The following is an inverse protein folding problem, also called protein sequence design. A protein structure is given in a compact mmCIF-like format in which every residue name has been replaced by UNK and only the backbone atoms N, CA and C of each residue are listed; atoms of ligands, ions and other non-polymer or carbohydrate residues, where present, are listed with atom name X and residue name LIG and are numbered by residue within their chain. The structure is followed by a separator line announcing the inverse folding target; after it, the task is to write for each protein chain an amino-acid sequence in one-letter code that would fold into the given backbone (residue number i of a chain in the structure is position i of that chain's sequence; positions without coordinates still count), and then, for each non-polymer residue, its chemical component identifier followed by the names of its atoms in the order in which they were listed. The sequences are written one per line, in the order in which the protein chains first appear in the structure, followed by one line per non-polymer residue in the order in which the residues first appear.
data_IF_625974268587
#
_entry.id   IF_625974268587
#
_cell.length_a   1.000
_cell.length_b   1.000
_cell.length_c   1.000
_cell.angle_alpha   90.00
_cell.angle_beta   90.00
_cell.angle_gamma   90.00
#
_symmetry.space_group_name_H-M   'P 1'
#
loop_
_entity.id
_entity.type
_entity.pdbx_description
1 polymer ?
#
# COMPACT_ATOMS: atom_id res chain seq x y z
N UNK A 1 -52.07 33.19 -6.48
CA UNK A 1 -52.92 32.13 -5.09
C UNK A 1 -52.01 31.62 -4.10
N UNK A 2 -52.91 31.45 -3.20
CA UNK A 2 -51.70 31.45 -1.81
C UNK A 2 -51.46 30.06 -1.77
N UNK A 3 -52.27 28.95 -2.44
CA UNK A 3 -51.99 27.77 -2.59
C UNK A 3 -50.61 27.53 -3.60
N UNK A 4 -51.11 28.38 -4.69
CA UNK A 4 -49.33 28.03 -5.36
C UNK A 4 -47.98 28.96 -4.29
N UNK A 5 -47.70 29.97 -3.93
CA UNK A 5 -47.07 30.26 -2.85
C UNK A 5 -46.26 29.28 -2.03
N UNK A 6 -47.50 28.77 -1.15
CA UNK A 6 -47.15 27.81 -0.18
C UNK A 6 -46.72 26.03 -0.83
N UNK A 7 -46.78 26.25 -2.08
CA UNK A 7 -46.55 24.68 -2.95
C UNK A 7 -44.81 24.78 -3.59
N UNK A 8 -44.53 26.29 -3.89
CA UNK A 8 -43.23 27.10 -3.94
C UNK A 8 -42.37 27.64 -2.90
N UNK A 9 -42.83 27.41 -1.51
CA UNK A 9 -41.90 27.50 -0.36
C UNK A 9 -41.61 26.22 0.02
N UNK A 10 -42.46 25.07 -0.23
CA UNK A 10 -42.50 23.99 0.38
C UNK A 10 -41.39 22.96 -0.96
N UNK A 11 -41.25 23.49 -2.09
CA UNK A 11 -40.46 22.95 -3.09
C UNK A 11 -39.14 23.68 -2.59
N UNK A 12 -38.95 24.89 -2.33
CA UNK A 12 -37.55 25.40 -2.47
C UNK A 12 -36.99 25.23 -0.58
N UNK A 13 -37.75 24.77 0.10
CA UNK A 13 -37.51 24.24 1.11
C UNK A 13 -36.90 22.70 0.71
N UNK A 14 -37.53 21.78 -0.08
CA UNK A 14 -37.15 20.50 -0.05
C UNK A 14 -35.51 20.81 -0.96
N UNK A 15 -34.92 21.72 -1.73
CA UNK A 15 -34.59 21.81 -2.46
C UNK A 15 -33.14 22.51 -2.17
N UNK A 16 -33.29 23.36 -0.41
CA UNK A 16 -32.38 23.59 0.17
C UNK A 16 -31.66 22.69 1.10
N UNK A 17 -32.66 21.88 1.46
CA UNK A 17 -32.43 20.63 2.36
C UNK A 17 -31.62 19.88 1.98
N UNK A 18 -31.81 19.51 0.05
CA UNK A 18 -31.18 18.79 -0.72
C UNK A 18 -29.70 18.99 -0.78
N UNK A 19 -29.83 20.09 -1.10
CA UNK A 19 -28.45 21.41 -1.31
C UNK A 19 -28.05 21.38 -0.36
N UNK A 20 -27.95 21.21 0.89
CA UNK A 20 -27.22 20.82 2.14
C UNK A 20 -26.64 20.15 2.63
N UNK A 21 -27.94 18.97 2.61
CA UNK A 21 -27.41 17.60 2.06
C UNK A 21 -26.05 17.21 1.71
N UNK A 22 -25.85 17.77 0.41
CA UNK A 22 -24.94 17.89 -0.72
C UNK A 22 -23.94 18.32 0.10
N UNK A 23 -24.19 19.40 0.52
CA UNK A 23 -22.58 20.46 0.93
C UNK A 23 -21.71 19.88 2.10
N UNK A 24 -22.73 19.07 3.30
CA UNK A 24 -22.26 18.52 4.39
C UNK A 24 -21.58 17.01 3.76
N UNK A 25 -22.19 16.31 2.77
CA UNK A 25 -21.21 15.38 2.87
C UNK A 25 -20.32 15.92 1.75
N UNK A 26 -20.58 16.90 0.39
CA UNK A 26 -19.04 17.17 0.55
C UNK A 26 -17.88 17.71 2.01
N UNK A 27 -18.20 18.44 2.29
CA UNK A 27 -17.26 18.88 3.65
C UNK A 27 -16.74 17.37 4.67
N UNK A 28 -17.58 16.58 4.72
CA UNK A 28 -17.20 15.67 5.28
C UNK A 28 -16.19 14.69 4.73
N UNK A 29 -16.11 14.67 3.26
CA UNK A 29 -15.33 13.88 2.34
C UNK A 29 -13.94 14.57 2.49
N UNK A 30 -14.37 16.03 2.41
CA UNK A 30 -12.64 17.08 2.17
C UNK A 30 -11.99 16.74 3.61
N UNK A 31 -12.71 16.88 4.31
CA UNK A 31 -12.19 16.59 5.97
C UNK A 31 -11.51 15.15 5.68
N UNK A 32 -12.05 13.67 5.61
CA UNK A 32 -11.09 12.69 5.20
C UNK A 32 -9.75 12.79 4.56
N UNK A 33 -10.29 13.77 3.36
CA UNK A 33 -8.75 13.39 1.62
C UNK A 33 -8.13 14.63 2.57
N UNK A 34 -8.59 15.37 3.62
CA UNK A 34 -7.38 16.77 4.16
C UNK A 34 -6.57 15.76 5.50
N UNK A 35 -6.99 14.75 5.76
CA UNK A 35 -6.69 13.91 7.12
C UNK A 35 -5.66 12.39 6.39
N UNK A 36 -6.05 12.09 5.31
CA UNK A 36 -5.18 11.48 4.50
C UNK A 36 -4.00 12.42 3.86
N UNK A 37 -4.13 13.20 3.53
CA UNK A 37 -3.17 14.16 2.68
C UNK A 37 -2.09 14.45 3.86
N UNK A 38 -2.10 14.42 5.16
CA UNK A 38 -1.57 14.93 6.22
C UNK A 38 -0.61 13.65 6.71
N UNK A 39 -1.39 12.69 6.94
CA UNK A 39 -0.44 11.38 7.12
C UNK A 39 -0.07 11.26 5.58
N UNK A 40 -0.19 11.41 4.50
CA UNK A 40 0.98 11.47 3.81
C UNK A 40 2.22 12.05 3.74
N UNK A 41 1.73 13.20 3.74
CA UNK A 41 2.88 14.66 4.01
C UNK A 41 3.67 14.07 5.13
N UNK A 42 3.21 13.73 6.41
CA UNK A 42 4.31 13.55 7.60
C UNK A 42 5.01 12.32 6.71
N UNK A 43 4.34 11.43 6.54
CA UNK A 43 5.19 9.76 5.68
C UNK A 43 6.35 10.41 5.00
N UNK A 44 6.47 11.33 3.79
CA UNK A 44 6.77 11.88 3.46
C UNK A 44 7.93 12.72 4.00
N UNK A 45 7.95 13.35 4.79
CA UNK A 45 8.72 14.30 5.56
C UNK A 45 9.62 13.61 6.44
N UNK A 46 9.09 12.19 6.53
CA UNK A 46 10.19 11.13 7.80
C UNK A 46 10.78 10.82 7.09
N UNK A 47 10.49 10.29 5.56
CA UNK A 47 11.32 9.37 4.50
C UNK A 47 12.54 10.77 4.26
N UNK A 48 12.21 11.99 3.56
CA UNK A 48 13.28 13.47 3.53
C UNK A 48 14.11 13.22 4.43
N UNK A 49 13.70 13.55 5.66
CA UNK A 49 14.49 14.21 6.83
C UNK A 49 15.35 13.18 7.59
N UNK A 50 15.08 11.34 7.62
CA UNK A 50 15.68 10.14 7.79
C UNK A 50 17.06 9.87 6.86
N UNK A 51 18.43 9.82 7.27
CA UNK A 51 19.40 9.68 6.81
C UNK A 51 19.12 8.12 6.15
N UNK A 52 18.76 7.52 7.16
CA UNK A 52 18.20 5.71 7.09
C UNK A 52 17.26 5.37 7.34
N UNK A 53 16.61 5.27 6.23
CA UNK A 53 15.16 4.46 5.72
C UNK A 53 15.14 3.35 6.27
N UNK A 54 16.49 2.69 6.68
CA UNK A 54 16.59 0.83 6.74
C UNK A 54 15.10 0.71 7.96
N UNK A 55 14.60 1.30 8.90
CA UNK A 55 13.64 0.97 9.76
C UNK A 55 12.46 0.86 9.09
N UNK A 56 11.79 1.63 8.22
CA UNK A 56 10.81 1.97 7.39
C UNK A 56 10.50 0.77 6.31
N UNK A 57 12.07 0.66 5.62
CA UNK A 57 11.92 -0.94 4.59
C UNK A 57 11.61 -1.81 5.37
N UNK A 58 12.38 -2.63 6.48
CA UNK A 58 12.12 -3.32 7.71
C UNK A 58 10.33 -3.51 7.39
N UNK A 59 9.91 -2.56 7.68
CA UNK A 59 8.70 -2.39 8.38
C UNK A 59 7.72 -3.08 7.08
N UNK A 60 7.80 -2.15 6.10
CA UNK A 60 6.84 -3.13 4.77
C UNK A 60 7.13 -4.36 4.45
N UNK A 61 9.15 -4.57 4.79
CA UNK A 61 9.59 -6.05 3.98
C UNK A 61 8.80 -7.00 5.44
N UNK A 62 8.56 -6.78 6.61
CA UNK A 62 7.58 -7.73 7.45
C UNK A 62 6.39 -7.60 6.82
N UNK A 63 5.83 -6.54 6.31
CA UNK A 63 4.21 -6.80 5.77
C UNK A 63 4.24 -7.65 4.75
N UNK A 64 4.66 -7.57 4.29
CA UNK A 64 4.88 -8.09 2.74
C UNK A 64 5.44 -9.59 2.91
N UNK A 65 6.48 -9.93 3.83
CA UNK A 65 6.00 -11.49 4.76
C UNK A 65 5.04 -11.91 4.77
N UNK A 66 4.19 -11.27 6.11
CA UNK A 66 3.22 -11.64 6.32
C UNK A 66 2.16 -11.99 5.47
N UNK A 67 2.17 -11.13 4.21
CA UNK A 67 1.22 -11.35 3.24
C UNK A 67 1.68 -12.68 2.39
N UNK A 68 2.74 -12.71 2.03
CA UNK A 68 3.10 -14.03 1.26
C UNK A 68 3.27 -15.11 2.12
N UNK A 69 2.51 -15.11 3.57
CA UNK A 69 2.49 -16.24 4.59
C UNK A 69 0.99 -16.61 4.59
N UNK A 70 -0.13 -15.73 3.95
CA UNK A 70 -1.53 -15.96 4.11
C UNK A 70 -1.28 -16.51 2.51
N UNK A 71 -0.64 -16.32 1.08
CA UNK A 71 -0.60 -16.65 0.10
C UNK A 71 -0.33 -18.40 0.09
N UNK A 72 0.56 -18.62 0.70
CA UNK A 72 0.99 -19.92 1.32
C UNK A 72 0.44 -21.03 2.03
N UNK A 73 -0.69 -20.15 2.98
CA UNK A 73 -1.41 -20.99 3.81
C UNK A 73 -2.64 -21.36 2.94
N UNK A 74 -2.74 -20.31 1.81
CA UNK A 74 -3.94 -20.49 0.89
C UNK A 74 -3.44 -21.29 -0.32
N UNK A 75 -2.46 -21.53 -0.49
CA UNK A 75 -1.91 -22.67 -1.39
C UNK A 75 -2.05 -24.33 -0.70
N UNK A 76 -1.55 -24.18 0.40
CA UNK A 76 -1.89 -25.53 1.09
C UNK A 76 -3.39 -26.14 1.40
N UNK A 77 -4.30 -25.13 1.24
CA UNK A 77 -5.39 -25.73 1.22
C UNK A 77 -5.98 -26.03 -0.63
N UNK A 78 -5.54 -25.26 -1.38
CA UNK A 78 -6.01 -25.31 -3.07
C UNK A 78 -5.50 -25.86 -3.74
N UNK A 79 -3.73 -26.52 -3.34
CA UNK A 79 -2.78 -27.18 -4.41
C UNK A 79 -2.24 -26.71 -5.93
N UNK A 80 -2.97 -25.39 -5.64
CA UNK A 80 -2.95 -24.31 -7.50
C UNK A 80 -1.41 -23.95 -7.56
N UNK A 81 -0.46 -24.73 -7.95
CA UNK A 81 0.84 -24.29 -8.39
C UNK A 81 0.79 -22.37 -9.14
N UNK A 82 -0.45 -22.66 -10.33
CA UNK A 82 -0.21 -21.71 -10.92
C UNK A 82 -0.44 -20.80 -10.16
N UNK A 83 -1.60 -20.28 -9.50
CA UNK A 83 -2.65 -19.23 -8.73
C UNK A 83 -1.39 -19.01 -7.62
N UNK A 84 -0.73 -19.68 -6.82
CA UNK A 84 0.26 -19.67 -6.09
C UNK A 84 1.64 -18.84 -6.79
N UNK A 85 2.47 -19.09 -8.12
CA UNK A 85 3.60 -18.57 -8.75
C UNK A 85 2.72 -17.21 -8.93
N UNK A 86 1.80 -16.57 -9.53
CA UNK A 86 1.38 -15.85 -9.94
C UNK A 86 0.92 -14.47 -8.89
N UNK A 87 0.42 -15.23 -7.39
CA UNK A 87 0.32 -14.49 -6.56
C UNK A 87 1.81 -13.77 -5.82
N UNK A 88 3.07 -14.96 -5.76
CA UNK A 88 3.68 -14.87 -4.93
C UNK A 88 4.51 -13.54 -6.04
N UNK A 89 4.95 -13.68 -7.42
CA UNK A 89 5.39 -13.35 -8.46
C UNK A 89 5.03 -11.51 -8.51
N UNK A 90 3.39 -11.11 -8.36
CA UNK A 90 2.86 -10.12 -8.22
C UNK A 90 3.54 -9.46 -6.47
N UNK A 91 3.77 -9.63 -6.20
CA UNK A 91 4.19 -9.11 -4.65
C UNK A 91 5.88 -9.01 -4.79
N UNK A 92 6.92 -9.73 -5.15
CA UNK A 92 7.87 -9.53 -5.04
C UNK A 92 8.58 -10.07 -6.60
N UNK A 93 7.77 -9.94 -7.45
CA UNK A 93 8.60 -10.03 -8.89
C UNK A 93 9.42 -11.42 -8.90
N UNK A 94 10.43 -11.42 -10.10
CA UNK A 94 11.12 -12.27 -10.25
C UNK A 94 12.38 -12.49 -9.57
N UNK A 95 11.92 -12.39 -8.33
CA UNK A 95 13.78 -12.03 -7.15
C UNK A 95 14.04 -13.39 -7.09
N UNK A 96 13.16 -14.24 -7.21
CA UNK A 96 13.04 -15.82 -6.65
C UNK A 96 12.87 -16.95 -8.34
N UNK A 97 13.62 -17.96 -8.17
CA UNK A 97 12.95 -18.63 -9.73
C UNK A 97 11.46 -19.68 -9.16
N UNK A 98 11.25 -19.76 -9.93
CA UNK A 98 9.85 -21.11 -9.85
C UNK A 98 9.98 -22.12 -9.02
N UNK A 99 11.29 -22.69 -8.78
CA UNK A 99 11.75 -23.67 -8.08
C UNK A 99 12.10 -23.67 -6.95
N UNK A 100 12.90 -21.90 -7.16
CA UNK A 100 12.92 -21.80 -5.59
C UNK A 100 11.56 -21.17 -4.54
N UNK A 101 10.65 -20.82 -5.67
CA UNK A 101 9.18 -20.51 -4.47
C UNK A 101 8.50 -21.73 -4.53
N UNK A 102 8.60 -22.44 -5.22
CA UNK A 102 8.29 -23.55 -4.72
C UNK A 102 8.99 -25.12 -3.56
N UNK A 103 10.24 -25.03 -3.28
CA UNK A 103 11.04 -25.16 -2.51
C UNK A 103 10.45 -24.51 -0.88
N UNK A 104 9.82 -23.48 -0.86
CA UNK A 104 9.82 -22.26 0.01
C UNK A 104 8.43 -23.23 0.77
N UNK A 105 7.43 -24.01 -0.17
CA UNK A 105 6.33 -24.34 0.44
C UNK A 105 6.17 -25.36 1.34
N UNK A 106 6.99 -25.96 1.32
CA UNK A 106 7.60 -27.21 1.91
C UNK A 106 8.16 -26.77 3.16
N UNK A 107 8.70 -25.35 3.90
CA UNK A 107 9.07 -25.36 5.04
C UNK A 107 8.23 -24.58 6.23
N UNK A 108 8.23 -24.79 7.28
CA UNK A 108 7.79 -23.98 8.22
C UNK A 108 7.48 -22.68 8.07
N UNK A 109 6.60 -21.91 9.10
CA UNK A 109 6.30 -20.77 9.28
C UNK A 109 7.98 -19.59 9.43
N UNK A 110 8.63 -20.28 10.41
CA UNK A 110 9.74 -19.59 10.46
C UNK A 110 10.54 -19.87 9.87
N UNK A 111 10.89 -20.87 8.68
CA UNK A 111 12.25 -20.99 7.93
C UNK A 111 11.77 -20.56 7.16
N UNK A 112 10.34 -20.21 6.23
CA UNK A 112 9.98 -19.64 5.62
C UNK A 112 10.42 -18.10 5.65
N UNK A 113 10.15 -17.46 6.98
CA UNK A 113 10.13 -15.86 6.80
C UNK A 113 12.00 -15.84 6.71
N UNK A 114 12.12 -16.51 7.62
CA UNK A 114 13.99 -16.47 7.54
C UNK A 114 14.48 -16.14 6.09
N UNK A 115 13.91 -17.84 5.16
CA UNK A 115 14.58 -17.35 4.25
C UNK A 115 14.45 -16.35 3.41
N UNK A 116 13.16 -16.04 3.46
CA UNK A 116 13.02 -14.67 2.88
C UNK A 116 13.83 -13.29 2.92
N UNK A 117 13.93 -13.19 4.59
CA UNK A 117 14.83 -11.73 4.86
C UNK A 117 16.20 -12.43 4.44
N UNK A 118 16.87 -13.21 4.47
CA UNK A 118 18.22 -14.13 4.14
C UNK A 118 18.22 -13.35 2.67
N UNK A 119 17.05 -14.26 1.51
CA UNK A 119 17.19 -13.69 0.39
C UNK A 119 17.18 -12.06 -0.12
N UNK A 120 16.34 -11.32 0.87
CA UNK A 120 16.70 -9.70 0.30
C UNK A 120 17.91 -9.46 0.71
N UNK A 121 18.29 -9.78 2.16
CA UNK A 121 19.70 -9.22 2.36
C UNK A 121 20.92 -9.56 1.34
N UNK A 122 20.83 -11.10 1.37
CA UNK A 122 22.25 -11.00 -0.01
C UNK A 122 21.64 -10.29 -0.94
N UNK A 123 20.86 -10.02 -1.71
CA UNK A 123 20.29 -9.02 -3.40
C UNK A 123 20.72 -7.74 -2.74
N UNK A 124 20.25 -6.77 -1.30
CA UNK A 124 20.75 -5.88 -0.87
C UNK A 124 22.11 -5.87 -1.12
N UNK A 125 22.83 -6.72 -0.69
CA UNK A 125 24.51 -6.67 -0.34
C UNK A 125 25.29 -6.69 -2.27
N UNK A 126 24.42 -6.89 -2.29
CA UNK A 126 24.64 -7.71 -3.73
C UNK A 126 24.96 -6.14 -4.41
N UNK A 127 23.99 -5.32 -4.55
CA UNK A 127 23.71 -4.19 -4.97
C UNK A 127 24.72 -3.12 -4.32
N UNK A 128 24.55 -3.22 -2.71
CA UNK A 128 25.46 -2.19 -2.23
C UNK A 128 27.23 -2.54 -2.68
N UNK A 129 27.40 -3.83 -2.88
CA UNK A 129 28.36 -3.78 -3.66
C UNK A 129 29.06 -3.64 -4.92
N UNK A 130 27.79 -3.11 -5.89
CA UNK A 130 27.49 -2.63 -7.27
C UNK A 130 27.82 -1.44 -6.88
N UNK A 131 26.72 0.00 -6.42
CA UNK A 131 26.07 0.93 -6.70
C UNK A 131 26.99 1.93 -5.25
N UNK A 132 27.50 1.38 -4.45
CA UNK A 132 27.95 2.24 -3.08
C UNK A 132 26.55 2.06 -2.19
N UNK A 133 26.84 2.44 -0.76
CA UNK A 133 26.32 2.54 0.35
C UNK A 133 25.46 3.64 0.29
N UNK A 134 26.03 5.01 -0.57
CA UNK A 134 25.19 6.14 0.31
C UNK A 134 24.74 6.26 -1.05
N UNK A 135 24.65 5.89 -2.35
CA UNK A 135 23.77 5.95 -3.59
C UNK A 135 23.06 4.78 -3.72
N UNK A 136 22.90 3.62 -3.06
CA UNK A 136 21.87 2.66 -2.31
C UNK A 136 21.04 3.84 -2.01
N UNK A 137 21.14 3.87 -0.78
CA UNK A 137 20.33 4.73 0.13
C UNK A 137 19.49 5.82 -0.61
N UNK A 138 20.06 6.44 -1.51
CA UNK A 138 19.65 7.81 -2.01
C UNK A 138 18.59 7.22 -3.31
N UNK A 139 18.96 5.71 -4.01
CA UNK A 139 17.67 5.40 -4.69
C UNK A 139 16.80 4.82 -4.30
N UNK A 140 17.15 4.26 -2.83
CA UNK A 140 15.98 3.52 -2.06
C UNK A 140 15.22 4.75 -1.48
N UNK A 141 15.43 5.88 -1.10
CA UNK A 141 14.77 6.92 -0.32
C UNK A 141 13.76 7.26 -2.10
N UNK A 142 14.40 7.92 -2.68
CA UNK A 142 13.48 8.19 -4.60
C UNK A 142 12.64 7.15 -4.86
N UNK A 143 12.47 5.94 -4.75
CA UNK A 143 11.92 4.92 -4.91
C UNK A 143 10.68 5.02 -4.19
N UNK A 144 10.39 4.82 -2.52
CA UNK A 144 10.02 4.80 -2.01
C UNK A 144 9.01 5.93 -1.79
N UNK A 145 9.86 6.98 -1.94
CA UNK A 145 8.46 8.32 -2.41
C UNK A 145 7.99 7.85 -3.33
N UNK A 146 8.38 7.80 -4.69
CA UNK A 146 7.51 7.33 -5.53
C UNK A 146 6.83 6.79 -5.78
N UNK A 147 7.19 5.63 -4.81
CA UNK A 147 5.68 4.34 -4.57
C UNK A 147 4.54 4.97 -3.62
N UNK A 148 5.01 5.69 -2.51
CA UNK A 148 3.89 6.73 -1.98
C UNK A 148 3.26 7.51 -3.23
N UNK A 149 3.61 8.23 -3.66
CA UNK A 149 3.20 9.51 -4.43
C UNK A 149 2.43 8.55 -5.55
N UNK A 150 2.72 7.13 -6.05
CA UNK A 150 1.85 6.36 -6.98
C UNK A 150 0.42 6.01 -6.84
N UNK A 151 1.28 5.22 -5.15
CA UNK A 151 0.02 4.62 -4.14
C UNK A 151 -0.93 5.42 -4.03
N UNK A 152 -0.94 7.00 -3.57
CA UNK A 152 -1.28 7.79 -2.94
C UNK A 152 -2.49 8.09 -4.08
N UNK A 153 -2.25 8.50 -5.31
CA UNK A 153 -2.78 8.98 -6.58
C UNK A 153 -4.08 7.56 -7.80
N UNK A 154 -3.31 6.52 -6.78
CA UNK A 154 -3.78 5.27 -7.39
C UNK A 154 -4.91 4.78 -6.69
N UNK A 155 -5.23 4.96 -5.34
CA UNK A 155 -6.05 5.01 -4.59
C UNK A 155 -7.40 6.05 -4.49
N UNK A 156 -8.61 5.34 -4.99
CA UNK A 156 -9.60 6.40 -4.48
C UNK A 156 -10.04 6.65 -3.29
N UNK A 157 -10.57 7.67 -2.68
CA UNK A 157 -10.93 7.55 -1.41
C UNK A 157 -12.14 7.29 -1.11
N UNK A 158 -11.55 6.03 0.19
CA UNK A 158 -12.84 5.42 0.74
C UNK A 158 -13.66 6.18 0.73
N UNK A 159 -15.34 5.31 0.67
CA UNK A 159 -16.36 6.23 0.70
C UNK A 159 -16.64 5.69 2.55
#
# INVERSE_FOLDING_TARGET
HPWINKAMERAQEKVEGRNFDIRKNLIKFDDVMNDQRQVIFSQRLDILKNNNIGKILDSFINETITDLEEIKSDFQKTHDKKLYLANIKSNIGNILTDDDLLSLTSLNKMDFQKKLIETYDKKKEERVKIIGEKENNDIEKKLLLQVIDFAWRSTPPKK
#
